data_IF_493980117773
#
_entry.id   IF_493980117773
#
_cell.length_a   1.000
_cell.length_b   1.000
_cell.length_c   1.000
_cell.angle_alpha   90.00
_cell.angle_beta   90.00
_cell.angle_gamma   90.00
#
_symmetry.space_group_name_H-M   'P 1'
#
loop_
_entity.id
_entity.type
_entity.pdbx_description
1 polymer ?
#
# COMPACT_ATOMS: atom_id res chain seq x y z
N UNK A 1 -13.14 -3.73 -20.08
CA UNK A 1 -12.46 -5.05 -19.45
C UNK A 1 -13.34 -5.55 -18.97
N UNK A 2 -13.26 -6.91 -19.05
CA UNK A 2 -14.77 -8.06 -18.42
C UNK A 2 -14.47 -7.60 -16.86
N UNK A 3 -15.38 -6.61 -15.67
CA UNK A 3 -14.70 -6.74 -14.33
C UNK A 3 -15.07 -7.91 -13.48
N UNK A 4 -13.83 -8.35 -12.71
CA UNK A 4 -13.72 -9.66 -12.08
C UNK A 4 -15.06 -9.69 -11.20
N UNK A 5 -15.65 -10.30 -10.87
CA UNK A 5 -16.87 -9.73 -9.58
C UNK A 5 -16.61 -10.44 -8.24
N UNK A 6 -15.93 -11.55 -8.07
CA UNK A 6 -15.22 -11.82 -7.03
C UNK A 6 -14.55 -13.27 -7.54
N UNK A 7 -13.00 -12.97 -6.66
CA UNK A 7 -11.96 -14.37 -7.25
C UNK A 7 -12.29 -14.68 -5.08
N UNK A 8 -12.55 -16.17 -5.06
CA UNK A 8 -12.34 -17.21 -3.95
C UNK A 8 -11.38 -17.43 -3.95
N UNK A 9 -10.17 -17.60 -3.09
CA UNK A 9 -8.90 -18.18 -2.58
C UNK A 9 -8.13 -17.06 -3.01
N UNK A 10 -6.85 -17.39 -3.22
CA UNK A 10 -5.75 -16.73 -2.99
C UNK A 10 -5.03 -16.51 -4.54
N UNK A 11 -4.31 -14.70 -4.74
CA UNK A 11 -4.51 -14.83 -6.82
C UNK A 11 -2.97 -14.40 -6.49
N UNK A 12 -2.07 -15.19 -7.09
CA UNK A 12 -0.65 -15.18 -7.06
C UNK A 12 -0.58 -14.62 -8.52
N UNK A 13 0.12 -13.75 -8.89
CA UNK A 13 0.94 -13.02 -9.84
C UNK A 13 2.75 -12.90 -10.08
N UNK A 14 3.25 -13.59 -10.97
CA UNK A 14 5.12 -13.52 -11.09
C UNK A 14 4.85 -13.67 -12.67
N UNK A 15 5.80 -12.30 -13.09
CA UNK A 15 5.95 -11.39 -13.63
C UNK A 15 7.90 -10.97 -14.08
N UNK A 16 8.65 -11.91 -14.85
CA UNK A 16 9.78 -10.61 -15.12
C UNK A 16 9.42 -9.68 -15.67
N UNK A 17 8.12 -9.36 -16.27
CA UNK A 17 7.78 -8.08 -16.90
C UNK A 17 6.80 -6.93 -16.15
N UNK A 18 5.85 -7.07 -16.20
CA UNK A 18 4.54 -6.44 -15.29
C UNK A 18 3.78 -7.22 -15.03
N UNK A 19 3.25 -7.10 -13.95
CA UNK A 19 1.94 -7.65 -13.20
C UNK A 19 1.18 -6.56 -12.98
N UNK A 20 -0.06 -6.38 -13.41
CA UNK A 20 -1.50 -5.86 -13.65
C UNK A 20 -2.32 -6.38 -12.65
N UNK A 21 -2.75 -6.33 -11.11
CA UNK A 21 -3.63 -6.32 -10.62
C UNK A 21 -4.75 -5.27 -10.72
N UNK A 22 -5.79 -5.44 -11.44
CA UNK A 22 -7.12 -4.34 -11.64
C UNK A 22 -8.34 -4.80 -11.98
N UNK A 23 -9.36 -3.96 -11.39
CA UNK A 23 -10.72 -4.53 -11.98
C UNK A 23 -11.45 -5.07 -11.36
N UNK A 24 -11.03 -5.65 -9.81
CA UNK A 24 -11.39 -6.78 -9.30
C UNK A 24 -12.46 -6.39 -8.15
N UNK A 25 -13.73 -6.60 -8.18
CA UNK A 25 -14.80 -5.79 -7.15
C UNK A 25 -14.33 -6.55 -5.50
N UNK A 26 -14.26 -8.41 -5.72
CA UNK A 26 -13.64 -8.36 -4.15
C UNK A 26 -12.74 -9.56 -4.77
N UNK A 27 -11.39 -9.67 -3.42
CA UNK A 27 -11.04 -11.39 -3.13
C UNK A 27 -11.33 -11.59 -1.77
N UNK A 28 -11.76 -12.98 -1.65
CA UNK A 28 -11.62 -13.61 -0.31
C UNK A 28 -10.66 -14.86 -0.63
N UNK A 29 -9.48 -14.17 0.16
CA UNK A 29 -8.25 -14.82 -0.25
C UNK A 29 -7.17 -14.03 0.13
N UNK A 30 -5.90 -14.08 0.10
CA UNK A 30 -4.78 -13.54 -0.09
C UNK A 30 -4.05 -12.93 -1.87
N UNK A 31 -3.94 -11.77 -1.66
CA UNK A 31 -3.34 -10.91 -3.05
C UNK A 31 -1.81 -10.92 -3.04
N UNK A 32 -1.04 -11.59 -3.71
CA UNK A 32 0.41 -11.66 -4.05
C UNK A 32 0.83 -11.50 -5.51
N UNK A 33 1.03 -10.27 -5.61
CA UNK A 33 2.17 -9.95 -6.65
C UNK A 33 3.89 -9.53 -6.66
N UNK A 34 4.31 -10.36 -7.81
CA UNK A 34 5.22 -10.40 -7.93
C UNK A 34 6.25 -9.87 -9.48
N UNK A 35 7.09 -9.15 -9.16
CA UNK A 35 8.02 -8.77 -10.77
C UNK A 35 9.21 -8.49 -10.59
N UNK A 36 9.98 -8.55 -11.64
CA UNK A 36 11.14 -8.19 -11.56
C UNK A 36 11.13 -6.34 -12.14
N UNK A 37 10.08 -5.93 -12.93
CA UNK A 37 9.69 -4.32 -12.69
C UNK A 37 8.88 -4.02 -12.52
N UNK A 38 8.08 -4.44 -12.50
CA UNK A 38 6.50 -3.78 -12.18
C UNK A 38 5.49 -4.40 -11.51
N UNK A 39 4.77 -3.86 -10.43
CA UNK A 39 3.58 -4.52 -9.77
C UNK A 39 2.64 -3.11 -9.91
N UNK A 40 1.55 -3.08 -10.45
CA UNK A 40 0.57 -2.64 -10.15
C UNK A 40 -0.43 -3.27 -9.69
N UNK A 41 -1.14 -2.91 -8.41
CA UNK A 41 -2.33 -3.07 -7.86
C UNK A 41 -2.76 -1.68 -8.01
N UNK A 42 -4.71 -2.05 -8.41
CA UNK A 42 -5.17 -0.63 -9.04
C UNK A 42 -6.82 -1.47 -8.77
N UNK A 43 -7.70 -0.29 -8.40
CA UNK A 43 -9.21 -0.67 -8.72
C UNK A 43 -9.61 -2.10 -8.00
N UNK A 44 -9.66 -2.57 -6.95
CA UNK A 44 -9.59 -3.37 -6.49
C UNK A 44 -10.46 -3.05 -5.29
N UNK A 45 -12.14 -3.54 -5.42
CA UNK A 45 -12.80 -3.02 -4.32
C UNK A 45 -13.45 -3.63 -2.66
N UNK A 46 -12.78 -4.72 -2.93
CA UNK A 46 -12.77 -5.34 -1.25
C UNK A 46 -11.68 -6.74 -1.44
N UNK A 47 -10.48 -6.83 -0.14
CA UNK A 47 -9.71 -8.01 0.06
C UNK A 47 -10.25 -8.34 1.46
N UNK A 48 -10.83 -9.13 1.45
CA UNK A 48 -10.87 -10.21 2.51
C UNK A 48 -9.63 -11.30 3.14
N UNK A 49 -8.37 -10.77 3.17
CA UNK A 49 -7.02 -11.49 3.24
C UNK A 49 -6.26 -10.57 2.93
N UNK A 50 -4.67 -10.97 3.07
CA UNK A 50 -3.54 -10.04 3.18
C UNK A 50 -3.07 -9.91 1.70
N UNK A 51 -2.52 -8.72 1.85
CA UNK A 51 -2.07 -8.47 0.21
C UNK A 51 -0.79 -8.03 0.15
N UNK A 52 0.43 -8.69 -0.53
CA UNK A 52 1.69 -8.62 -0.72
C UNK A 52 2.18 -7.90 -2.16
N UNK A 53 2.87 -6.94 -2.62
CA UNK A 53 3.44 -6.38 -3.33
C UNK A 53 4.55 -6.21 -3.66
N UNK A 54 5.18 -7.16 -4.53
CA UNK A 54 7.09 -7.33 -4.52
C UNK A 54 7.20 -6.78 -5.90
N UNK A 55 8.70 -5.54 -5.68
CA UNK A 55 9.03 -5.31 -7.15
C UNK A 55 10.39 -5.23 -7.31
N UNK A 56 11.28 -5.70 -8.31
CA UNK A 56 13.39 -4.91 -8.10
C UNK A 56 12.39 -3.70 -8.76
N UNK A 57 11.71 -2.97 -9.67
CA UNK A 57 11.64 -1.91 -10.28
C UNK A 57 10.65 -1.18 -9.58
N UNK A 58 9.18 -1.06 -9.80
CA UNK A 58 8.29 0.22 -9.13
C UNK A 58 7.04 -0.66 -8.36
N UNK A 59 6.72 -0.42 -7.22
CA UNK A 59 5.41 -1.00 -6.66
C UNK A 59 4.28 0.11 -6.90
N UNK A 60 3.58 0.59 -7.60
CA UNK A 60 2.59 1.93 -7.20
C UNK A 60 1.18 0.57 -6.78
N UNK A 61 0.71 1.09 -5.37
CA UNK A 61 -0.44 0.33 -5.06
C UNK A 61 -1.39 1.85 -5.14
N UNK A 62 -2.27 2.01 -6.12
CA UNK A 62 -2.90 3.45 -5.87
C UNK A 62 -4.67 2.79 -6.07
N UNK A 63 -5.27 3.46 -6.05
CA UNK A 63 -6.44 3.50 -6.21
C UNK A 63 -7.27 2.57 -5.24
N UNK A 64 -7.12 1.92 -4.46
CA UNK A 64 -7.43 1.41 -3.45
C UNK A 64 -8.50 2.42 -2.64
N UNK A 65 -9.00 3.68 -3.25
CA UNK A 65 -10.44 4.12 -3.45
C UNK A 65 -11.48 3.73 -3.58
N UNK A 66 -11.12 2.21 -3.96
CA UNK A 66 -12.31 1.44 -4.81
C UNK A 66 -12.49 0.64 -3.12
N UNK A 67 -11.55 0.17 -2.62
CA UNK A 67 -11.59 -0.52 -1.67
C UNK A 67 -12.53 0.14 -0.78
N UNK A 68 -13.54 -0.69 -0.43
CA UNK A 68 -14.00 0.29 0.76
C UNK A 68 -13.56 -0.69 2.26
N UNK A 69 -13.15 -1.44 2.16
CA UNK A 69 -12.59 -2.39 3.31
C UNK A 69 -11.47 -3.00 2.74
N UNK A 70 -10.25 -2.88 2.95
CA UNK A 70 -9.20 -4.18 3.21
C UNK A 70 -8.92 -4.61 5.15
N UNK A 71 -9.68 -5.87 5.27
CA UNK A 71 -9.42 -6.35 6.26
C UNK A 71 -8.73 -6.74 6.74
N UNK A 72 -7.52 -6.76 6.43
CA UNK A 72 -5.79 -7.17 6.71
C UNK A 72 -5.03 -6.66 6.35
N UNK A 73 -3.87 -6.77 6.56
CA UNK A 73 -2.74 -6.01 6.05
C UNK A 73 -2.43 -6.13 4.87
N UNK A 74 -1.45 -4.79 4.17
CA UNK A 74 -0.95 -4.52 3.09
C UNK A 74 0.41 -3.94 3.21
N UNK A 75 1.25 -5.18 2.42
CA UNK A 75 2.66 -4.75 1.83
C UNK A 75 3.25 -4.53 0.76
N UNK A 76 4.01 -3.63 0.69
CA UNK A 76 4.68 -3.10 -0.35
C UNK A 76 5.92 -3.20 -0.60
N UNK A 77 6.88 -3.76 -1.30
CA UNK A 77 8.19 -3.79 -1.25
C UNK A 77 8.87 -3.63 -2.60
N UNK A 78 10.05 -2.99 -2.50
CA UNK A 78 10.44 -2.52 -3.89
C UNK A 78 12.38 -2.26 -3.55
N UNK A 79 12.75 -2.71 -4.44
CA UNK A 79 14.06 -2.18 -4.35
C UNK A 79 14.39 -0.54 -5.07
N UNK A 80 12.99 -0.01 -5.85
CA UNK A 80 13.16 0.85 -6.51
C UNK A 80 12.28 2.21 -6.01
N UNK A 81 10.76 1.99 -6.35
CA UNK A 81 10.06 3.21 -5.68
C UNK A 81 8.73 2.05 -4.94
N UNK A 82 7.96 2.15 -4.08
CA UNK A 82 6.77 1.83 -3.78
C UNK A 82 5.80 3.27 -3.57
N UNK A 83 5.19 3.35 -4.44
CA UNK A 83 4.15 4.46 -4.49
C UNK A 83 2.79 3.67 -3.85
N UNK A 84 2.24 4.52 -2.30
CA UNK A 84 0.98 4.40 -1.93
C UNK A 84 -0.26 5.82 -1.76
N UNK A 85 -0.79 5.20 -2.61
CA UNK A 85 -1.54 6.83 -2.65
C UNK A 85 -3.33 6.37 -2.72
N UNK A 86 -3.94 7.17 -2.86
CA UNK A 86 -5.72 6.78 -2.44
C UNK A 86 -5.87 5.79 -1.79
N UNK A 87 -5.97 5.60 -1.06
CA UNK A 87 -6.21 4.74 0.26
C UNK A 87 -7.50 5.23 1.18
N UNK A 88 -9.08 4.12 0.57
CA UNK A 88 -10.02 4.90 1.51
C UNK A 88 -10.08 4.34 2.94
N UNK A 89 -9.95 3.01 2.86
CA UNK A 89 -10.02 2.61 3.87
C UNK A 89 -9.22 1.06 4.20
N UNK A 90 -8.47 0.80 5.26
CA UNK A 90 -7.41 0.08 5.75
C UNK A 90 -8.05 -0.97 7.60
N UNK A 91 -8.16 -2.08 7.55
CA UNK A 91 -8.74 -2.40 8.45
C UNK A 91 -8.27 -2.74 9.59
N UNK A 92 -6.32 -3.37 8.74
CA UNK A 92 -5.06 -3.32 10.02
C UNK A 92 -4.16 -2.17 9.56
N UNK A 93 -3.20 -3.24 9.21
CA UNK A 93 -1.94 -2.27 8.85
C UNK A 93 -1.57 -2.13 7.42
N UNK A 94 -0.71 -1.12 7.30
CA UNK A 94 -0.27 -0.62 5.82
C UNK A 94 1.26 -0.20 6.03
N UNK A 95 2.22 -1.42 5.38
CA UNK A 95 3.22 -1.06 5.00
C UNK A 95 3.92 -0.89 3.98
N UNK A 96 4.84 0.21 3.77
CA UNK A 96 6.18 0.18 2.17
C UNK A 96 7.37 0.68 2.75
N UNK A 97 7.88 -0.46 2.13
CA UNK A 97 9.27 -0.45 2.18
C UNK A 97 9.93 -0.07 0.95
N UNK A 98 10.94 0.50 1.19
CA UNK A 98 11.90 0.43 -0.64
C UNK A 98 12.99 0.84 -0.41
N UNK A 99 14.11 0.25 -1.03
CA UNK A 99 15.70 0.93 -0.90
C UNK A 99 15.68 2.33 -1.78
N UNK A 100 15.08 2.72 -2.51
CA UNK A 100 14.82 3.97 -3.21
C UNK A 100 13.85 5.79 -2.11
N UNK A 101 12.62 5.00 -3.05
CA UNK A 101 11.66 6.08 -2.56
C UNK A 101 10.19 5.63 -2.31
N UNK A 102 9.66 6.21 -1.35
CA UNK A 102 8.26 5.68 -0.80
C UNK A 102 7.54 6.84 -0.76
N UNK A 103 6.62 7.44 -1.03
CA UNK A 103 6.20 8.38 -0.97
C UNK A 103 4.46 7.48 -0.74
N UNK A 104 3.62 7.92 0.24
CA UNK A 104 2.56 7.78 0.74
C UNK A 104 2.06 8.77 1.31
N UNK A 105 0.37 8.69 0.52
CA UNK A 105 -0.30 9.93 -0.16
C UNK A 105 -1.69 9.77 0.42
N UNK A 106 -2.30 10.60 0.50
CA UNK A 106 -4.43 10.56 0.76
C UNK A 106 -4.49 9.11 1.24
N UNK A 107 -4.64 8.90 2.06
CA UNK A 107 -5.31 7.51 2.96
C UNK A 107 -6.06 8.67 3.63
N UNK A 108 -7.06 7.89 3.87
CA UNK A 108 -8.49 8.60 4.01
C UNK A 108 -8.75 7.60 5.89
N UNK A 109 -8.85 6.73 6.12
CA UNK A 109 -8.85 6.24 6.91
C UNK A 109 -8.49 4.52 7.01
N UNK A 110 -7.51 4.19 8.35
CA UNK A 110 -6.77 3.30 8.76
C UNK A 110 -7.29 2.41 10.07
N UNK A 111 -7.22 1.37 10.37
CA UNK A 111 -7.07 0.74 11.75
C UNK A 111 -6.59 -0.11 12.47
N UNK A 112 -4.99 -0.11 11.39
CA UNK A 112 -4.26 0.07 12.34
C UNK A 112 -2.66 1.03 12.00
N UNK A 113 -1.56 0.68 12.02
CA UNK A 113 -0.41 1.64 12.34
C UNK A 113 -0.35 1.56 10.45
N UNK A 114 0.43 2.72 9.59
CA UNK A 114 0.65 3.24 8.72
C UNK A 114 2.25 3.64 8.97
N UNK A 115 2.92 2.50 8.41
CA UNK A 115 4.48 2.51 8.11
C UNK A 115 4.98 2.60 6.79
N UNK A 116 6.24 3.78 6.67
CA UNK A 116 7.19 3.85 5.26
C UNK A 116 8.05 3.57 5.67
N UNK A 117 9.08 2.95 4.60
CA UNK A 117 10.51 2.75 5.22
C UNK A 117 11.55 2.70 3.90
N UNK A 118 12.65 3.55 4.19
CA UNK A 118 13.64 3.29 3.26
C UNK A 118 14.95 3.66 2.93
N UNK A 119 16.01 3.15 2.66
CA UNK A 119 17.13 3.62 2.26
C UNK A 119 17.57 5.04 1.91
N UNK A 120 16.49 5.41 0.98
CA UNK A 120 16.37 6.76 0.04
C UNK A 120 15.10 8.10 0.91
N UNK A 121 14.04 8.01 0.20
CA UNK A 121 13.74 9.51 0.72
C UNK A 121 12.04 8.39 0.78
N UNK A 122 11.43 9.29 2.27
CA UNK A 122 10.06 8.76 2.80
C UNK A 122 9.02 10.17 2.43
N UNK A 123 8.16 10.14 2.20
CA UNK A 123 7.27 11.41 1.99
C UNK A 123 5.76 10.59 2.24
N UNK A 124 5.59 10.96 3.46
CA UNK A 124 4.47 10.97 3.98
C UNK A 124 3.18 11.93 4.09
N UNK A 125 2.34 12.39 3.45
CA UNK A 125 1.17 13.39 2.92
C UNK A 125 0.06 12.83 3.56
N UNK A 126 -0.88 13.59 3.89
CA UNK A 126 -2.32 13.85 3.64
C UNK A 126 -3.30 12.37 4.07
N UNK A 127 -2.65 12.13 5.61
CA UNK A 127 -3.01 11.19 6.41
C UNK A 127 -4.34 11.49 7.08
N UNK A 128 -5.81 10.98 7.13
CA UNK A 128 -6.45 11.34 7.80
C UNK A 128 -6.99 10.58 8.31
N UNK A 129 -7.71 10.34 9.45
CA UNK A 129 -9.04 9.26 10.12
C UNK A 129 -8.20 7.97 10.91
N UNK A 130 -7.04 7.74 11.31
CA UNK A 130 -6.57 6.80 11.92
C UNK A 130 -6.67 6.27 13.51
N UNK A 131 -7.16 5.54 13.98
CA UNK A 131 -6.87 5.00 15.22
C UNK A 131 -5.41 4.65 15.75
N UNK A 132 -4.81 4.59 15.05
CA UNK A 132 -2.97 4.00 15.46
C UNK A 132 -1.85 5.23 15.27
N UNK A 133 -0.87 4.34 15.15
CA UNK A 133 0.35 5.42 14.77
C UNK A 133 0.81 5.92 12.86
N UNK A 134 1.36 6.34 13.19
CA UNK A 134 1.88 6.81 11.62
C UNK A 134 3.38 6.82 11.76
N UNK A 135 4.24 5.98 10.83
CA UNK A 135 5.89 5.92 11.14
C UNK A 135 6.88 6.26 9.85
N UNK A 136 7.60 6.76 9.83
CA UNK A 136 8.04 7.57 8.98
C UNK A 136 9.29 7.17 8.85
N UNK A 137 10.58 6.29 8.29
CA UNK A 137 11.58 6.12 8.53
C UNK A 137 12.55 6.54 7.15
N UNK A 138 13.55 7.00 7.34
CA UNK A 138 14.61 6.65 6.30
C UNK A 138 16.25 6.73 6.51
N UNK A 139 17.16 5.94 5.96
CA UNK A 139 17.97 6.55 5.88
C UNK A 139 19.08 7.71 5.10
N UNK A 140 18.10 8.47 4.71
CA UNK A 140 18.03 9.78 4.03
C UNK A 140 17.04 10.69 4.13
N UNK A 141 16.26 10.91 3.63
CA UNK A 141 15.19 12.53 3.91
C UNK A 141 13.55 11.62 4.23
N UNK A 142 13.34 12.19 5.58
CA UNK A 142 12.18 12.10 5.53
C UNK A 142 11.46 12.96 5.60
N UNK A 143 9.70 13.45 4.81
CA UNK A 143 9.21 15.06 4.87
C UNK A 143 7.75 14.24 5.38
N UNK A 144 7.46 14.46 6.20
CA UNK A 144 5.66 14.23 6.97
C UNK A 144 5.00 15.72 7.06
N UNK A 145 3.63 15.57 6.50
CA UNK A 145 2.69 16.65 6.32
C UNK A 145 1.25 16.24 6.76
N UNK A 146 0.72 17.19 6.27
CA UNK A 146 -0.83 16.80 6.06
C UNK A 146 -1.47 15.51 7.16
N UNK A 147 -1.17 15.32 8.07
CA UNK A 147 -1.37 14.21 8.87
C UNK A 147 -2.11 14.70 9.75
N UNK A 148 -3.52 14.35 9.82
CA UNK A 148 -4.73 14.71 10.73
C UNK A 148 -5.34 14.07 11.21
N UNK A 149 -6.36 13.31 12.44
CA UNK A 149 -7.11 12.87 12.75
C UNK A 149 -6.71 11.24 13.53
N UNK A 150 -5.37 12.09 14.30
CA UNK A 150 -4.43 10.37 14.02
C UNK A 150 -4.54 10.22 15.65
N UNK A 151 -5.43 9.37 16.14
CA UNK A 151 -5.01 8.71 17.63
C UNK A 151 -3.67 8.23 18.12
N UNK A 152 -2.73 7.80 17.61
CA UNK A 152 -1.18 7.60 17.69
C UNK A 152 -0.44 8.55 17.36
N UNK A 153 0.54 8.20 17.91
CA UNK A 153 2.11 9.18 17.58
C UNK A 153 2.15 9.24 16.58
N UNK A 154 2.49 10.28 15.73
CA UNK A 154 3.04 10.42 14.64
C UNK A 154 4.73 10.44 14.53
N UNK A 155 5.16 9.25 14.41
CA UNK A 155 7.01 9.72 14.47
C UNK A 155 7.44 9.68 13.23
N UNK A 156 8.72 9.79 13.19
CA UNK A 156 9.48 10.63 11.98
C UNK A 156 11.17 10.06 12.38
N UNK A 157 11.44 9.12 11.61
CA UNK A 157 12.92 8.66 11.90
C UNK A 157 13.96 8.82 11.26
N UNK A 158 15.31 9.29 11.06
CA UNK A 158 16.21 9.21 10.06
C UNK A 158 17.54 8.55 11.09
#
# INVERSE_FOLDING_TARGET
MADIAEVAGDVDAISEGRVLMADIAAVVGDVDAISERTVQVADIAAVAGDGDAISEGIVPVADIAGIAAVDADVDAISEGTVLVDDIAAVGSDVLAVSEGTVPVADIAAVGGDVGAISEGTVLVADIAGMDADVDAISEGTVLVAGISAVAGDPGCYI
#
